data_IF_004014956908
#
_entry.id   IF_004014956908
#
_cell.length_a   1.000
_cell.length_b   1.000
_cell.length_c   1.000
_cell.angle_alpha   90.00
_cell.angle_beta   90.00
_cell.angle_gamma   90.00
#
_symmetry.space_group_name_H-M   'P 1'
#
loop_
_entity.id
_entity.type
_entity.pdbx_description
1 polymer ?
#
# COMPACT_ATOMS: atom_id res chain seq x y z
N UNK A 1 0.39 9.90 -8.96
CA UNK A 1 0.13 8.76 -8.89
C UNK A 1 -1.05 9.47 -10.51
N UNK A 2 -1.33 8.29 -11.21
CA UNK A 2 -2.20 9.00 -12.26
C UNK A 2 -3.77 8.01 -11.66
N UNK A 3 -4.93 8.58 -12.06
CA UNK A 3 -5.66 8.24 -12.05
C UNK A 3 -6.43 6.77 -12.77
N UNK A 4 -5.92 6.59 -13.57
CA UNK A 4 -6.02 5.24 -14.29
C UNK A 4 -5.13 4.31 -13.81
N UNK A 5 -4.21 4.27 -13.03
CA UNK A 5 -3.70 3.22 -11.95
C UNK A 5 -4.65 2.89 -11.03
N UNK A 6 -6.11 3.63 -10.26
CA UNK A 6 -6.55 3.08 -9.18
C UNK A 6 -7.69 2.34 -9.84
N UNK A 7 -7.74 2.27 -11.59
CA UNK A 7 -8.76 1.22 -11.83
C UNK A 7 -9.70 1.40 -11.81
N UNK A 8 -10.44 2.96 -11.87
CA UNK A 8 -12.17 3.57 -12.47
C UNK A 8 -12.11 3.10 -13.90
N UNK A 9 -13.34 3.21 -14.45
CA UNK A 9 -13.72 2.88 -15.98
C UNK A 9 -13.30 4.25 -16.31
N UNK A 10 -12.41 3.80 -17.88
CA UNK A 10 -12.17 5.07 -18.61
C UNK A 10 -12.68 6.21 -18.47
N UNK A 11 -14.53 6.40 -18.70
CA UNK A 11 -15.11 7.13 -18.31
C UNK A 11 -15.10 8.14 -16.92
N UNK A 12 -15.24 7.03 -16.28
CA UNK A 12 -15.31 7.75 -14.54
C UNK A 12 -13.40 8.34 -14.71
N UNK A 13 -12.27 7.57 -14.97
CA UNK A 13 -10.92 8.56 -14.91
C UNK A 13 -11.09 9.66 -15.83
N UNK A 14 -11.53 9.78 -17.15
CA UNK A 14 -11.97 11.13 -17.77
C UNK A 14 -12.34 12.09 -17.41
N UNK A 15 -13.58 11.83 -16.40
CA UNK A 15 -14.54 13.08 -15.63
C UNK A 15 -13.42 13.43 -14.68
N UNK A 16 -12.98 12.75 -14.06
CA UNK A 16 -12.19 12.88 -12.21
C UNK A 16 -11.24 13.94 -13.00
N UNK A 17 -10.90 13.93 -14.12
CA UNK A 17 -9.77 14.95 -14.67
C UNK A 17 -10.24 16.42 -14.90
N UNK A 18 -11.31 16.72 -15.02
CA UNK A 18 -11.91 17.88 -14.62
C UNK A 18 -12.41 18.72 -13.50
N UNK A 19 -12.83 17.85 -12.32
CA UNK A 19 -13.40 19.10 -11.18
C UNK A 19 -12.09 19.38 -10.44
N UNK A 20 -12.33 20.68 -9.48
CA UNK A 20 -11.38 20.79 -8.62
C UNK A 20 -10.60 19.66 -8.00
N UNK A 21 -9.51 19.69 -7.38
CA UNK A 21 -8.76 18.69 -6.37
C UNK A 21 -10.11 18.33 -4.73
N UNK A 22 -10.33 17.30 -4.75
CA UNK A 22 -11.60 16.89 -3.92
C UNK A 22 -10.75 17.37 -2.64
N UNK A 23 -11.62 18.24 -1.61
CA UNK A 23 -11.45 18.23 -0.06
C UNK A 23 -10.86 17.38 0.67
N UNK A 24 -9.52 17.17 1.28
CA UNK A 24 -8.95 16.36 2.44
C UNK A 24 -9.95 15.67 2.86
N UNK A 25 -11.07 16.06 3.39
CA UNK A 25 -11.89 14.90 4.63
C UNK A 25 -12.65 14.47 4.09
N UNK A 26 -12.99 15.09 2.73
CA UNK A 26 -14.00 14.27 1.96
C UNK A 26 -13.16 12.97 0.92
N UNK A 27 -12.04 13.28 0.79
CA UNK A 27 -11.21 12.36 0.26
C UNK A 27 -11.00 10.90 1.38
N UNK A 28 -10.37 11.43 2.64
CA UNK A 28 -10.51 10.80 3.80
C UNK A 28 -11.13 9.58 4.02
N UNK A 29 -13.00 10.25 3.90
CA UNK A 29 -13.95 9.79 4.25
C UNK A 29 -14.21 8.69 2.80
N UNK A 30 -14.14 8.95 1.68
CA UNK A 30 -13.72 8.01 0.66
C UNK A 30 -12.90 6.80 0.72
N UNK A 31 -11.95 7.08 1.51
CA UNK A 31 -10.99 6.24 1.42
C UNK A 31 -11.33 5.01 2.78
N UNK A 32 -11.86 5.62 3.62
CA UNK A 32 -12.17 5.35 4.93
C UNK A 32 -14.02 3.82 4.33
N UNK A 33 -14.32 4.85 3.65
CA UNK A 33 -15.29 3.60 3.00
C UNK A 33 -15.06 2.74 2.22
N UNK A 34 -14.35 3.29 1.23
CA UNK A 34 -13.78 2.02 0.31
C UNK A 34 -12.84 0.83 1.16
N UNK A 35 -12.41 1.10 1.94
CA UNK A 35 -11.66 0.22 2.80
C UNK A 35 -12.86 -0.77 3.58
N UNK A 36 -13.65 -0.29 4.16
CA UNK A 36 -15.01 -0.97 4.99
C UNK A 36 -15.99 -1.18 4.04
N UNK A 37 -15.77 -1.30 3.21
CA UNK A 37 -17.71 -1.64 2.15
C UNK A 37 -16.61 -2.29 1.06
N UNK A 38 -15.19 -2.33 0.58
CA UNK A 38 -14.95 -2.95 -0.46
C UNK A 38 -13.85 -3.49 -0.45
N UNK A 39 -12.49 -3.24 0.71
CA UNK A 39 -11.05 -3.69 0.58
C UNK A 39 -11.74 -5.05 1.55
N UNK A 40 -11.95 -5.11 2.77
CA UNK A 40 -11.93 -5.43 3.47
C UNK A 40 -13.00 -6.56 3.17
N UNK A 41 -13.87 -6.43 3.13
CA UNK A 41 -14.94 -7.77 2.71
C UNK A 41 -14.57 -8.94 1.66
N UNK A 42 -14.10 -8.18 0.52
CA UNK A 42 -13.39 -9.02 -0.76
C UNK A 42 -12.13 -8.92 -0.90
N UNK A 43 -11.21 -9.21 0.93
CA UNK A 43 -10.08 -9.71 0.94
C UNK A 43 -10.49 -11.71 1.19
N UNK A 44 -9.04 -11.94 0.61
CA UNK A 44 -9.53 -13.59 1.21
C UNK A 44 -8.35 -13.79 2.26
N UNK A 45 -7.55 -12.87 2.02
CA UNK A 45 -6.58 -13.10 3.32
C UNK A 45 -6.06 -11.28 3.61
N UNK A 46 -5.58 -11.55 5.10
CA UNK A 46 -4.62 -10.19 5.47
C UNK A 46 -3.23 -10.93 5.90
N UNK A 47 -2.14 -9.81 5.64
CA UNK A 47 -1.04 -10.85 5.86
C UNK A 47 0.38 -9.08 6.34
N UNK A 48 0.97 -9.00 6.94
CA UNK A 48 1.61 -8.17 7.70
C UNK A 48 3.32 -8.88 7.68
N UNK A 49 4.34 -7.90 6.40
CA UNK A 49 5.80 -8.72 7.10
C UNK A 49 6.16 -7.58 7.98
N UNK A 50 7.15 -8.30 9.08
CA UNK A 50 7.48 -7.55 10.19
C UNK A 50 8.90 -7.81 10.09
N UNK A 51 9.38 -6.75 11.14
CA UNK A 51 11.14 -6.86 11.03
C UNK A 51 11.20 -6.58 12.69
N UNK A 52 12.16 -6.82 13.32
CA UNK A 52 12.61 -6.51 14.89
C UNK A 52 12.96 -5.18 15.25
N UNK A 53 14.03 -4.49 13.88
CA UNK A 53 14.02 -2.82 14.14
C UNK A 53 13.50 -2.06 13.06
N UNK A 54 12.40 -1.19 12.85
CA UNK A 54 11.97 -0.53 11.97
C UNK A 54 13.17 0.60 11.83
N UNK A 55 14.29 0.54 12.46
CA UNK A 55 15.23 1.45 11.95
C UNK A 55 16.22 1.21 11.26
N UNK A 56 16.43 -0.41 11.24
CA UNK A 56 17.69 -0.88 10.38
C UNK A 56 17.04 -0.63 9.41
N UNK A 57 18.39 -0.04 8.58
CA UNK A 57 17.97 0.00 7.15
C UNK A 57 18.29 -1.78 6.66
N UNK A 58 18.74 -1.86 6.78
CA UNK A 58 19.56 -3.43 6.55
C UNK A 58 17.92 -4.78 6.24
N UNK A 59 17.52 -4.57 7.89
CA UNK A 59 16.29 -5.67 7.76
C UNK A 59 14.96 -4.72 6.90
N UNK A 60 15.13 -3.39 6.44
CA UNK A 60 13.90 -2.95 5.68
C UNK A 60 14.06 -3.24 4.48
N UNK A 61 15.50 -3.47 4.03
CA UNK A 61 16.09 -3.55 2.87
C UNK A 61 15.66 -4.98 2.23
N UNK A 62 16.32 -6.04 3.77
CA UNK A 62 15.66 -7.55 3.18
C UNK A 62 13.89 -7.27 2.78
N UNK A 63 12.91 -6.98 3.96
CA UNK A 63 11.76 -6.76 3.83
C UNK A 63 11.27 -6.39 2.51
N UNK A 64 11.61 -5.42 2.09
CA UNK A 64 11.49 -5.11 0.71
C UNK A 64 11.78 -5.77 -0.41
N UNK A 65 12.51 -6.97 -0.36
CA UNK A 65 12.76 -7.80 -1.04
C UNK A 65 11.76 -8.83 -1.17
N UNK A 66 11.88 -9.00 0.15
CA UNK A 66 11.19 -10.58 0.44
C UNK A 66 9.28 -9.99 0.17
N UNK A 67 9.32 -8.85 0.25
CA UNK A 67 8.13 -8.16 -0.38
C UNK A 67 7.79 -8.76 -1.81
N UNK A 68 9.15 -8.16 -2.54
CA UNK A 68 8.90 -8.48 -3.97
C UNK A 68 8.63 -9.92 -4.75
N UNK A 69 9.33 -10.84 -3.91
CA UNK A 69 9.64 -12.22 -3.74
C UNK A 69 7.78 -12.61 -3.68
N UNK A 70 7.80 -12.38 -2.62
CA UNK A 70 5.90 -12.68 -2.80
C UNK A 70 4.90 -12.49 -3.58
N UNK A 71 5.31 -11.11 -3.60
CA UNK A 71 4.47 -10.72 -4.96
C UNK A 71 4.64 -10.65 -6.25
N UNK A 72 5.52 -11.02 -6.55
CA UNK A 72 5.84 -11.64 -8.15
C UNK A 72 5.54 -13.43 -8.34
N UNK A 73 5.73 -14.36 -6.97
CA UNK A 73 5.39 -15.24 -6.39
C UNK A 73 3.40 -15.42 -6.65
N UNK A 74 3.24 -15.00 -6.15
CA UNK A 74 1.49 -14.52 -6.11
C UNK A 74 1.12 -14.32 -7.15
N UNK A 75 1.26 -13.10 -8.02
CA UNK A 75 1.39 -12.98 -8.90
C UNK A 75 1.26 -14.06 -9.94
N UNK A 76 2.09 -14.78 -10.37
CA UNK A 76 2.44 -15.98 -10.88
C UNK A 76 1.18 -17.04 -10.47
N UNK A 77 0.71 -17.42 -9.59
CA UNK A 77 -0.23 -17.83 -8.77
C UNK A 77 -1.95 -17.41 -9.34
N UNK A 78 -1.79 -16.50 -9.65
CA UNK A 78 -3.02 -15.59 -10.13
C UNK A 78 -3.62 -14.86 -8.87
N UNK A 79 -2.85 -14.90 -7.94
CA UNK A 79 -3.21 -14.05 -6.81
C UNK A 79 -3.05 -12.51 -7.09
N UNK A 80 -4.08 -11.54 -6.81
CA UNK A 80 -3.51 -9.95 -6.46
C UNK A 80 -3.15 -10.08 -5.27
N UNK A 81 -2.15 -8.50 -4.95
CA UNK A 81 -1.89 -8.23 -3.50
C UNK A 81 -1.88 -6.54 -3.58
N UNK A 82 -2.41 -6.18 -2.55
CA UNK A 82 -2.66 -4.52 -2.24
C UNK A 82 -2.32 -3.72 -1.28
N UNK A 83 -0.63 -3.30 -1.27
CA UNK A 83 -0.03 -2.80 -0.07
C UNK A 83 -0.91 -2.00 0.84
N UNK A 84 -1.33 -2.21 1.99
CA UNK A 84 -2.12 -1.28 2.85
C UNK A 84 -0.85 -0.65 4.13
N UNK A 85 -0.28 0.65 3.72
CA UNK A 85 0.76 0.79 4.37
C UNK A 85 0.60 2.41 5.10
N UNK A 86 -0.92 3.03 4.75
CA UNK A 86 -1.18 4.19 5.30
C UNK A 86 -1.15 3.85 7.20
N UNK A 87 -1.27 2.58 7.56
CA UNK A 87 -1.41 1.72 9.02
C UNK A 87 0.08 2.48 9.51
N UNK A 88 1.18 1.55 8.36
CA UNK A 88 2.76 2.25 9.43
C UNK A 88 2.96 3.15 8.93
N UNK A 89 2.41 4.38 7.92
CA UNK A 89 2.84 5.64 8.05
C UNK A 89 1.97 6.29 8.58
N UNK A 90 0.85 6.05 9.53
CA UNK A 90 0.62 6.47 11.06
C UNK A 90 1.21 6.66 12.17
N UNK A 91 1.49 4.95 11.90
CA UNK A 91 2.31 4.72 13.53
C UNK A 91 3.39 5.54 13.04
N UNK A 92 4.15 5.79 12.28
CA UNK A 92 5.60 6.70 12.13
C UNK A 92 5.12 8.01 12.22
N UNK A 93 4.19 8.39 12.15
CA UNK A 93 3.75 9.56 12.30
C UNK A 93 3.68 10.30 13.85
N UNK A 94 2.59 9.05 14.28
CA UNK A 94 2.29 9.23 15.71
C UNK A 94 3.90 8.88 16.24
N UNK A 95 4.74 8.50 16.30
CA UNK A 95 6.30 8.56 16.81
C UNK A 95 6.76 9.87 16.42
N UNK A 96 6.69 10.54 15.27
CA UNK A 96 7.27 11.65 14.68
C UNK A 96 6.77 13.29 15.32
N UNK A 97 5.69 12.58 15.81
CA UNK A 97 5.00 13.61 16.26
C UNK A 97 4.51 13.95 18.03
N UNK A 98 5.24 12.54 18.46
CA UNK A 98 5.24 12.20 20.04
C UNK A 98 3.78 12.29 20.69
N UNK A 99 2.95 11.72 19.79
CA UNK A 99 1.46 12.01 20.72
C UNK A 99 1.44 10.47 20.88
N UNK A 100 0.29 10.14 21.66
CA UNK A 100 0.02 9.20 21.84
C UNK A 100 -0.32 8.14 20.86
N UNK A 101 0.34 6.75 21.47
CA UNK A 101 0.36 5.47 20.37
C UNK A 101 -0.92 4.89 20.17
N UNK A 102 -1.69 5.55 19.66
CA UNK A 102 -3.20 4.51 19.35
C UNK A 102 -3.03 3.57 18.64
N UNK A 103 -2.44 3.83 17.14
CA UNK A 103 -2.49 3.21 16.14
C UNK A 103 -1.48 1.93 16.25
N UNK A 104 -0.30 2.62 17.12
CA UNK A 104 0.76 1.78 16.94
C UNK A 104 0.11 0.87 17.88
N UNK A 105 -0.39 1.01 19.22
CA UNK A 105 -1.02 0.04 19.96
C UNK A 105 -1.59 -1.60 19.14
N UNK A 106 -2.15 -0.91 18.46
CA UNK A 106 -3.34 -1.46 17.56
C UNK A 106 -2.75 -2.52 16.85
N UNK A 107 -2.00 -2.11 16.12
CA UNK A 107 -0.56 -2.84 15.41
C UNK A 107 0.18 -3.62 15.88
N UNK A 108 0.46 -3.30 17.32
CA UNK A 108 1.11 -4.26 17.71
C UNK A 108 0.72 -5.09 18.52
N UNK A 109 -0.57 -4.84 18.84
CA UNK A 109 -1.79 -5.90 19.22
C UNK A 109 -1.77 -7.17 18.38
N UNK A 110 -2.27 -6.53 16.97
CA UNK A 110 -2.25 -7.71 15.84
C UNK A 110 -1.03 -8.58 15.53
N UNK A 111 0.42 -8.22 15.53
CA UNK A 111 0.97 -8.93 15.39
C UNK A 111 1.66 -10.26 16.65
N UNK A 112 0.91 -10.00 18.04
CA UNK A 112 1.03 -10.81 18.66
C UNK A 112 2.31 -10.85 19.64
N UNK A 113 2.93 -10.00 19.58
CA UNK A 113 4.66 -10.02 19.74
C UNK A 113 4.94 -9.08 19.58
N UNK A 114 5.60 -8.02 20.68
CA UNK A 114 6.33 -6.95 21.31
C UNK A 114 7.61 -6.77 20.54
N UNK A 115 8.23 -8.25 20.50
CA UNK A 115 9.77 -8.10 19.33
C UNK A 115 9.66 -8.00 17.97
N UNK A 116 8.34 -7.51 17.21
CA UNK A 116 8.24 -7.23 15.68
C UNK A 116 7.55 -5.89 15.81
N UNK A 117 7.83 -5.50 14.85
CA UNK A 117 7.48 -3.78 14.52
C UNK A 117 6.75 -4.23 12.93
N UNK A 118 5.49 -3.91 12.72
CA UNK A 118 4.81 -4.25 10.89
C UNK A 118 5.38 -2.97 10.22
N UNK A 119 5.69 -3.84 8.72
CA UNK A 119 6.72 -2.80 7.86
C UNK A 119 5.67 -2.88 6.76
N UNK A 120 4.80 -3.62 6.22
CA UNK A 120 4.29 -4.09 5.16
C UNK A 120 2.77 -4.62 5.23
N UNK A 121 2.04 -3.97 5.71
CA UNK A 121 0.64 -4.65 5.72
C UNK A 121 -0.24 -5.05 4.76
N UNK A 122 -0.52 -5.99 4.10
CA UNK A 122 -0.87 -5.99 2.73
C UNK A 122 -2.48 -7.04 2.72
N UNK A 123 -3.19 -7.22 1.78
CA UNK A 123 -4.53 -7.76 1.57
C UNK A 123 -4.03 -8.88 0.53
N UNK A 124 -4.90 -9.72 0.55
CA UNK A 124 -4.54 -10.46 -0.61
C UNK A 124 -6.16 -11.13 -1.13
N UNK A 125 -6.25 -11.35 -2.19
CA UNK A 125 -7.68 -12.00 -3.03
C UNK A 125 -7.26 -12.38 -4.53
N UNK A 126 -8.05 -12.58 -5.00
CA UNK A 126 -8.16 -12.84 -6.40
C UNK A 126 -8.93 -12.42 -7.03
N UNK A 127 -7.93 -11.52 -8.31
CA UNK A 127 -8.46 -10.44 -9.23
C UNK A 127 -9.98 -10.89 -10.13
N UNK A 128 -10.67 -10.19 -10.17
CA UNK A 128 -12.07 -10.28 -10.64
C UNK A 128 -11.73 -9.41 -11.94
N UNK A 129 -10.64 -9.38 -12.60
CA UNK A 129 -10.02 -8.29 -14.04
C UNK A 129 -8.80 -8.54 -13.85
N UNK A 130 -8.39 -8.48 -15.31
CA UNK A 130 -6.86 -8.70 -15.20
C UNK A 130 -6.43 -6.97 -15.11
N UNK A 131 -5.04 -7.27 -14.54
CA UNK A 131 -4.70 -5.49 -14.27
C UNK A 131 -4.15 -4.90 -15.33
N UNK A 132 -4.58 -3.73 -15.39
CA UNK A 132 -3.85 -2.76 -16.34
C UNK A 132 -2.10 -2.36 -16.14
N UNK A 133 -1.38 -3.22 -17.41
CA UNK A 133 0.17 -2.32 -16.92
C UNK A 133 0.22 -0.63 -16.59
N UNK A 134 0.92 -0.62 -15.79
CA UNK A 134 1.48 0.69 -15.23
C UNK A 134 2.13 1.28 -16.28
N UNK A 135 2.15 2.24 -16.77
CA UNK A 135 2.78 3.23 -17.59
C UNK A 135 4.24 3.39 -16.64
N UNK A 136 5.79 2.74 -17.62
CA UNK A 136 6.89 3.14 -18.18
C UNK A 136 7.27 4.47 -18.38
N UNK A 137 8.42 5.15 -17.24
CA UNK A 137 9.29 6.16 -18.57
C UNK A 137 10.03 5.07 -19.53
N UNK A 138 10.41 5.81 -20.29
CA UNK A 138 11.37 5.36 -21.30
C UNK A 138 12.59 5.29 -20.96
N UNK A 139 13.55 4.49 -20.74
CA UNK A 139 15.10 4.06 -20.31
C UNK A 139 15.86 5.53 -20.88
N UNK A 140 15.41 6.26 -21.93
CA UNK A 140 16.28 7.28 -22.37
C UNK A 140 15.60 8.64 -21.12
N UNK A 141 14.41 8.64 -20.71
CA UNK A 141 13.90 9.68 -19.79
C UNK A 141 14.45 9.20 -17.99
N UNK A 142 14.82 8.10 -17.90
CA UNK A 142 15.74 7.59 -16.42
C UNK A 142 17.45 7.72 -16.94
N UNK A 143 17.43 7.09 -17.76
CA UNK A 143 19.31 6.87 -17.47
C UNK A 143 20.12 8.34 -17.61
N UNK A 144 20.90 8.57 -16.86
CA UNK A 144 22.00 9.56 -17.00
C UNK A 144 22.30 9.76 -17.85
N UNK A 145 22.39 10.96 -18.88
CA UNK A 145 23.49 10.55 -19.92
C UNK A 145 24.98 10.29 -19.45
N UNK A 146 25.72 9.45 -20.06
CA UNK A 146 27.28 9.25 -19.59
C UNK A 146 28.32 10.31 -20.17
N UNK A 147 29.08 11.48 -19.85
CA UNK A 147 29.09 12.30 -20.27
C UNK A 147 30.60 11.29 -20.90
#
# INVERSE_FOLDING_TARGET
MTLDLLGPSPLIAGMAKFPPACPRQQNDQIFVNNMRNINVPTAAAFGILAIKDGMDNAQRLACGRDWQRIHLWGAAQGLAFQPLNQMCERVDRERQLNIEPVLGTAVRALLGNDAWQAIMPFRIGYPTAAARPSPRRSVRSVALASN
#
